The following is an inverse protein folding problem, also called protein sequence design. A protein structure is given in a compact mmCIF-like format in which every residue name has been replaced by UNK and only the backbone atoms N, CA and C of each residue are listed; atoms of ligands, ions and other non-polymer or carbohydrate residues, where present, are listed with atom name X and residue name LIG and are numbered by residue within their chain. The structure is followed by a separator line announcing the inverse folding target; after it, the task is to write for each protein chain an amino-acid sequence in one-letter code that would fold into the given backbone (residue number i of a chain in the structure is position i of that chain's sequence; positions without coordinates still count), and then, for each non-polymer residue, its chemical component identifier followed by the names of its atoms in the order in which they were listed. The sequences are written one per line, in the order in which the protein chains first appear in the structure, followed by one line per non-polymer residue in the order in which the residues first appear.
data_IF_156545310958
#
_entry.id   IF_156545310958
#
_cell.length_a   1.000
_cell.length_b   1.000
_cell.length_c   1.000
_cell.angle_alpha   90.00
_cell.angle_beta   90.00
_cell.angle_gamma   90.00
#
_symmetry.space_group_name_H-M   'P 1'
#
loop_
_entity.id
_entity.type
_entity.pdbx_description
1 polymer ?
#
# COMPACT_ATOMS: atom_id res chain seq x y z
N UNK A 1 19.24 18.35 -24.84
CA UNK A 1 19.78 17.20 -23.80
C UNK A 1 19.26 17.22 -22.73
N UNK A 2 19.00 17.84 -21.63
CA UNK A 2 18.17 17.56 -20.14
C UNK A 2 16.62 17.40 -20.43
N UNK A 3 15.79 17.86 -21.30
CA UNK A 3 14.66 17.80 -21.54
C UNK A 3 14.19 16.36 -22.00
N UNK A 4 14.93 15.62 -22.60
CA UNK A 4 15.28 14.30 -23.31
C UNK A 4 16.04 13.46 -22.19
N UNK A 5 16.04 13.68 -20.87
CA UNK A 5 16.17 12.51 -19.94
C UNK A 5 15.81 13.10 -19.38
N UNK A 6 14.91 13.86 -18.56
CA UNK A 6 13.55 13.88 -18.12
C UNK A 6 12.23 12.62 -18.41
N UNK A 7 12.71 13.28 -20.21
CA UNK A 7 11.35 12.25 -20.88
C UNK A 7 11.47 10.78 -20.27
N UNK A 8 13.04 10.47 -21.16
CA UNK A 8 13.56 9.03 -20.24
C UNK A 8 13.33 8.32 -19.23
N UNK A 9 13.35 9.39 -18.00
CA UNK A 9 12.84 8.78 -16.68
C UNK A 9 11.99 8.97 -16.53
N UNK A 10 11.10 9.65 -16.69
CA UNK A 10 9.64 9.51 -16.36
C UNK A 10 8.83 7.97 -17.18
N UNK A 11 9.77 7.91 -18.45
CA UNK A 11 9.40 6.26 -19.08
C UNK A 11 9.70 5.24 -18.14
N UNK A 12 10.99 5.10 -17.78
CA UNK A 12 11.45 4.14 -16.81
C UNK A 12 10.73 4.67 -15.28
N UNK A 13 10.13 5.58 -14.86
CA UNK A 13 9.34 5.54 -13.77
C UNK A 13 8.02 4.80 -14.00
N UNK A 14 7.36 4.74 -14.94
CA UNK A 14 6.42 4.89 -15.33
C UNK A 14 6.53 3.04 -15.50
N UNK A 15 7.50 2.54 -15.99
CA UNK A 15 7.49 1.08 -16.13
C UNK A 15 7.65 0.40 -14.66
N UNK A 16 7.70 0.96 -13.55
CA UNK A 16 7.81 0.38 -12.13
C UNK A 16 8.49 -0.93 -12.43
N UNK A 17 9.85 -0.87 -12.91
CA UNK A 17 11.32 -1.95 -12.32
C UNK A 17 11.68 -1.53 -12.05
N UNK A 18 12.03 -2.05 -10.47
CA UNK A 18 13.29 -1.84 -9.92
C UNK A 18 14.42 -1.16 -10.45
N UNK A 19 14.80 -1.74 -11.52
CA UNK A 19 16.14 -1.40 -12.10
C UNK A 19 15.66 0.13 -13.22
N UNK A 20 15.10 0.12 -13.57
CA UNK A 20 14.37 1.10 -14.47
C UNK A 20 14.29 2.34 -13.44
N UNK A 21 13.42 2.04 -12.34
CA UNK A 21 13.52 3.07 -10.99
C UNK A 21 14.85 3.59 -10.21
N UNK A 22 15.68 2.89 -10.49
CA UNK A 22 17.22 3.49 -10.10
C UNK A 22 17.67 4.02 -11.14
N UNK A 23 18.01 3.31 -12.57
CA UNK A 23 18.26 4.00 -13.40
C UNK A 23 17.76 5.46 -14.19
N UNK A 24 16.01 5.56 -13.53
CA UNK A 24 15.70 6.82 -13.35
C UNK A 24 16.14 7.92 -12.60
N UNK A 25 16.01 7.42 -11.45
CA UNK A 25 16.56 8.43 -10.40
C UNK A 25 17.83 8.81 -10.15
N UNK A 26 19.03 7.95 -10.33
CA UNK A 26 20.30 8.58 -11.26
C UNK A 26 20.69 9.23 -11.82
N UNK A 27 19.52 9.35 -13.59
CA UNK A 27 19.90 9.85 -14.47
C UNK A 27 18.86 11.50 -13.88
N UNK A 28 18.33 11.47 -13.29
CA UNK A 28 17.36 12.74 -13.03
C UNK A 28 18.73 13.71 -11.78
N UNK A 29 19.70 13.05 -11.28
CA UNK A 29 20.72 13.36 -10.28
C UNK A 29 21.40 14.82 -11.03
N UNK A 30 21.43 14.83 -12.24
CA UNK A 30 22.46 15.54 -12.64
C UNK A 30 21.80 16.63 -13.27
N UNK A 31 20.42 16.22 -13.70
CA UNK A 31 19.87 17.75 -14.09
C UNK A 31 18.98 18.40 -12.77
N UNK A 32 18.62 18.00 -11.76
CA UNK A 32 18.37 18.69 -10.94
C UNK A 32 19.61 19.28 -10.02
N UNK A 33 20.72 18.95 -10.08
CA UNK A 33 22.12 19.40 -9.94
C UNK A 33 22.59 20.68 -10.41
N UNK A 34 21.98 20.46 -11.90
CA UNK A 34 22.26 21.95 -12.79
C UNK A 34 21.24 23.18 -12.55
N UNK A 35 20.16 22.47 -12.39
CA UNK A 35 18.58 23.21 -12.28
C UNK A 35 17.44 22.78 -10.63
N UNK A 36 18.50 23.57 -10.15
CA UNK A 36 17.43 23.06 -8.47
C UNK A 36 16.32 23.25 -8.37
N UNK A 37 15.87 24.20 -9.10
CA UNK A 37 14.37 24.89 -9.26
C UNK A 37 13.42 24.32 -9.98
N UNK A 38 14.02 23.46 -10.99
CA UNK A 38 13.02 23.14 -11.71
C UNK A 38 12.23 21.90 -11.46
N UNK A 39 10.51 22.39 -11.12
CA UNK A 39 9.58 21.50 -10.75
C UNK A 39 9.38 20.11 -11.56
N UNK A 40 9.55 20.21 -12.99
CA UNK A 40 9.56 18.82 -14.03
C UNK A 40 10.47 17.89 -13.21
N UNK A 41 12.03 18.19 -12.68
CA UNK A 41 12.87 16.85 -12.39
C UNK A 41 12.46 16.93 -11.04
N UNK A 42 12.04 17.79 -10.06
CA UNK A 42 11.94 17.32 -8.93
C UNK A 42 10.29 16.64 -8.66
N UNK A 43 9.39 16.36 -9.55
CA UNK A 43 8.28 15.88 -9.49
C UNK A 43 8.99 14.48 -10.03
N UNK A 44 9.32 14.23 -10.98
CA UNK A 44 9.87 13.26 -11.64
C UNK A 44 11.02 12.16 -10.47
N UNK A 45 11.44 12.88 -9.58
CA UNK A 45 12.40 12.04 -8.86
C UNK A 45 11.52 11.68 -7.64
N UNK A 46 10.40 12.95 -6.96
CA UNK A 46 9.85 12.56 -6.08
C UNK A 46 8.61 11.53 -6.21
N UNK A 47 8.08 11.27 -7.39
CA UNK A 47 7.52 9.80 -7.87
C UNK A 47 8.52 8.77 -8.44
N UNK A 48 9.73 8.88 -8.58
CA UNK A 48 10.78 7.59 -8.86
C UNK A 48 11.22 7.18 -7.01
N UNK A 49 11.08 7.84 -6.17
CA UNK A 49 10.93 7.59 -4.83
C UNK A 49 9.96 6.84 -4.47
N UNK A 50 9.21 7.77 -4.84
CA UNK A 50 7.84 6.91 -3.80
C UNK A 50 7.73 5.78 -4.72
N UNK A 51 7.77 5.22 -6.12
CA UNK A 51 7.64 3.79 -6.56
C UNK A 51 8.99 2.74 -6.05
N UNK A 52 9.76 3.54 -6.05
CA UNK A 52 11.29 2.78 -5.44
C UNK A 52 10.87 2.16 -3.86
N UNK A 53 9.99 2.77 -3.36
CA UNK A 53 9.21 1.85 -2.03
C UNK A 53 8.63 1.01 -2.71
N UNK A 54 7.60 1.09 -3.31
CA UNK A 54 6.24 0.55 -3.78
C UNK A 54 7.78 -1.49 -4.82
N UNK A 55 8.35 -1.38 -5.69
CA UNK A 55 8.93 -1.95 -6.48
C UNK A 55 10.47 -1.91 -6.65
N UNK A 56 11.04 -0.91 -5.90
CA UNK A 56 12.54 -0.81 -5.70
C UNK A 56 13.07 -1.77 -5.00
N UNK A 57 14.33 -1.49 -4.36
CA UNK A 57 15.35 -1.74 -3.38
C UNK A 57 15.92 -1.01 -2.00
N UNK A 58 15.30 0.58 -1.93
CA UNK A 58 15.49 1.67 -1.53
C UNK A 58 14.79 1.23 0.00
N UNK A 59 15.95 0.91 1.31
CA UNK A 59 14.93 1.12 2.48
C UNK A 59 13.81 2.41 2.18
N UNK A 60 12.74 2.00 3.13
CA UNK A 60 10.98 2.81 2.65
C UNK A 60 11.78 4.36 3.86
N UNK A 61 12.45 4.17 4.66
CA UNK A 61 12.81 5.58 5.40
C UNK A 61 13.80 6.34 4.35
N UNK A 62 14.27 5.89 3.57
CA UNK A 62 15.38 6.76 2.56
C UNK A 62 13.92 6.96 1.05
N UNK A 63 13.44 6.11 0.54
CA UNK A 63 12.74 6.08 -0.41
C UNK A 63 11.80 7.64 -0.14
N UNK A 64 10.72 7.13 1.31
CA UNK A 64 9.45 8.21 1.65
C UNK A 64 10.52 9.56 1.97
N UNK A 65 11.25 9.56 2.88
CA UNK A 65 11.76 10.82 2.86
C UNK A 65 12.24 11.75 2.26
N UNK A 66 13.15 11.05 0.86
CA UNK A 66 13.44 12.01 -0.78
C UNK A 66 12.25 12.09 -1.25
N UNK A 67 10.98 11.62 -1.23
CA UNK A 67 10.29 11.14 -2.39
C UNK A 67 9.15 12.71 -1.65
N UNK A 68 9.74 12.93 -0.09
CA UNK A 68 8.84 14.09 0.38
C UNK A 68 9.57 15.54 0.34
N UNK A 69 11.18 15.28 0.29
CA UNK A 69 11.60 16.71 -0.13
C UNK A 69 12.04 17.03 -1.11
N UNK A 70 11.54 15.97 -2.26
CA UNK A 70 11.67 16.30 -3.56
C UNK A 70 10.43 17.16 -4.06
N UNK A 71 9.13 16.44 -3.63
CA UNK A 71 8.12 16.75 -3.97
C UNK A 71 7.68 18.20 -3.45
N UNK A 72 8.07 18.56 -1.86
CA UNK A 72 7.83 19.69 -1.17
C UNK A 72 8.85 20.35 -2.01
N UNK A 73 10.03 20.42 -2.83
CA UNK A 73 10.67 21.15 -3.69
C UNK A 73 10.14 21.29 -4.56
N UNK A 74 9.36 20.67 -5.69
CA UNK A 74 8.38 21.07 -6.65
C UNK A 74 7.46 22.21 -6.49
N UNK A 75 6.83 21.51 -5.41
CA UNK A 75 5.79 22.68 -4.86
C UNK A 75 5.95 23.91 -4.65
N UNK A 76 7.13 24.52 -4.43
CA UNK A 76 7.69 25.38 -3.88
C UNK A 76 7.76 26.48 -5.53
N UNK A 77 7.68 25.68 -6.56
CA UNK A 77 8.07 26.36 -7.89
C UNK A 77 6.61 26.40 -8.90
N UNK A 78 6.05 25.31 -8.28
CA UNK A 78 4.52 24.59 -9.45
C UNK A 78 3.55 24.16 -8.12
N UNK A 79 2.69 25.19 -7.26
CA UNK A 79 2.33 25.16 -6.04
C UNK A 79 0.99 24.28 -6.36
N UNK A 80 0.71 24.15 -7.90
CA UNK A 80 -0.52 23.32 -7.98
C UNK A 80 -0.22 21.94 -8.96
N UNK A 81 1.13 21.52 -8.95
CA UNK A 81 1.87 20.34 -8.93
C UNK A 81 0.79 18.68 -8.11
N UNK A 82 0.14 18.67 -9.43
CA UNK A 82 -0.88 17.11 -8.93
C UNK A 82 -0.01 16.22 -8.29
N UNK A 83 1.26 15.62 -9.11
CA UNK A 83 1.56 14.44 -9.05
C UNK A 83 2.67 15.51 -7.89
N UNK A 84 2.93 16.43 -6.92
CA UNK A 84 3.81 16.78 -6.13
C UNK A 84 2.60 16.63 -5.02
N UNK A 85 1.75 16.94 -4.88
CA UNK A 85 -0.11 17.15 -4.40
C UNK A 85 -0.10 15.21 -3.76
N UNK A 86 0.16 14.58 -5.05
CA UNK A 86 -0.22 13.11 -4.77
C UNK A 86 0.94 12.66 -3.85
N UNK A 87 1.72 12.73 -4.32
CA UNK A 87 3.09 12.21 -3.17
C UNK A 87 2.65 12.77 -1.91
N UNK A 88 2.71 14.12 -1.52
CA UNK A 88 2.62 14.29 -0.49
C UNK A 88 1.56 13.72 0.59
N UNK A 89 0.40 13.48 -0.31
CA UNK A 89 -0.65 13.01 0.12
C UNK A 89 -0.28 11.39 0.85
N UNK A 90 0.32 10.78 -0.10
CA UNK A 90 0.65 9.07 0.15
C UNK A 90 1.72 9.46 1.51
N UNK A 91 2.52 10.56 1.02
CA UNK A 91 3.41 10.16 2.55
C UNK A 91 2.73 10.71 3.94
N UNK A 92 1.73 11.92 3.57
CA UNK A 92 1.26 12.19 4.95
C UNK A 92 0.14 11.11 5.52
N UNK A 93 -0.40 10.17 5.01
CA UNK A 93 -1.14 9.07 5.10
C UNK A 93 -0.53 7.56 6.05
N UNK A 94 0.63 7.48 4.80
CA UNK A 94 1.99 6.47 5.26
C UNK A 94 2.49 6.41 6.13
N UNK A 95 3.22 7.70 6.28
CA UNK A 95 4.27 8.04 6.63
C UNK A 95 4.12 9.26 7.89
N UNK A 96 3.49 10.13 7.46
CA UNK A 96 3.18 11.11 9.02
C UNK A 96 2.04 10.52 9.60
N UNK A 97 1.20 9.35 9.37
CA UNK A 97 0.38 9.16 10.03
C UNK A 97 -1.19 10.55 10.30
N UNK A 98 -1.12 11.16 9.39
CA UNK A 98 -2.21 12.16 9.60
C UNK A 98 -3.23 12.17 8.33
N UNK A 99 -3.86 11.45 8.23
CA UNK A 99 -5.07 11.01 7.29
C UNK A 99 -5.53 12.34 6.59
N UNK A 100 -6.20 13.51 7.75
CA UNK A 100 -6.56 14.43 7.67
C UNK A 100 -5.62 15.46 6.57
N UNK A 101 -4.44 15.32 6.91
CA UNK A 101 -3.47 16.12 5.94
C UNK A 101 -3.33 15.33 4.73
N UNK A 102 -3.77 14.39 4.74
CA UNK A 102 -3.52 13.49 3.10
C UNK A 102 -4.83 13.88 2.06
N UNK A 103 -5.80 14.15 2.96
CA UNK A 103 -7.24 14.40 2.51
C UNK A 103 -6.92 15.89 1.61
N UNK A 104 -6.57 16.42 2.71
CA UNK A 104 -6.71 17.83 1.91
C UNK A 104 -5.63 18.09 0.79
N UNK A 105 -4.33 17.15 0.85
CA UNK A 105 -3.35 17.41 -0.13
C UNK A 105 -4.14 16.53 -1.44
N UNK A 106 -5.31 15.69 -1.23
CA UNK A 106 -6.04 15.02 -2.11
C UNK A 106 -6.71 15.32 -3.00
N UNK A 107 -7.28 16.51 -2.00
CA UNK A 107 -8.26 17.19 -2.75
C UNK A 107 -7.65 18.30 -3.72
N UNK A 108 -6.76 19.08 -3.41
CA UNK A 108 -5.89 19.84 -3.88
C UNK A 108 -5.09 18.86 -5.13
N UNK A 109 -4.75 17.98 -5.07
CA UNK A 109 -4.25 17.09 -6.43
C UNK A 109 -5.19 16.81 -7.17
N UNK A 110 -6.44 16.78 -7.01
CA UNK A 110 -7.97 16.43 -7.79
C UNK A 110 -8.22 17.64 -8.33
N UNK A 111 -8.29 19.09 -7.75
CA UNK A 111 -8.20 20.08 -8.43
C UNK A 111 -7.15 20.47 -9.29
N UNK A 112 -6.15 19.84 -8.84
CA UNK A 112 -5.12 20.77 -10.12
C UNK A 112 -5.08 20.41 -11.15
N UNK A 113 -5.45 18.97 -11.39
CA UNK A 113 -5.68 17.69 -12.48
C UNK A 113 -6.76 17.01 -12.41
N UNK A 114 -7.94 17.13 -12.63
CA UNK A 114 -9.52 16.78 -12.74
C UNK A 114 -9.46 15.21 -13.01
N UNK A 115 -8.69 14.84 -14.77
CA UNK A 115 -8.60 14.28 -15.53
C UNK A 115 -7.69 13.25 -14.87
N UNK A 116 -6.80 13.01 -13.48
CA UNK A 116 -5.68 12.61 -13.85
C UNK A 116 -6.47 11.04 -12.71
N UNK A 117 -6.38 9.73 -13.75
CA UNK A 117 -6.63 8.62 -13.19
C UNK A 117 -5.64 8.25 -11.61
N UNK A 118 -4.50 8.72 -11.82
CA UNK A 118 -3.74 7.89 -10.88
C UNK A 118 -3.78 9.11 -9.30
N UNK A 119 -4.41 10.04 -9.65
CA UNK A 119 -4.49 10.54 -8.09
C UNK A 119 -6.21 10.28 -7.76
N UNK A 120 -6.79 10.14 -8.35
CA UNK A 120 -8.00 9.25 -7.78
C UNK A 120 -8.02 8.45 -7.34
N UNK A 121 -6.62 7.20 -7.87
CA UNK A 121 -6.45 6.12 -7.35
C UNK A 121 -6.12 6.06 -6.43
N UNK A 122 -4.79 6.71 -6.28
CA UNK A 122 -4.08 6.98 -4.93
C UNK A 122 -4.95 7.56 -3.56
N UNK A 123 -5.76 8.44 -4.18
CA UNK A 123 -7.08 9.04 -2.91
C UNK A 123 -7.67 7.74 -2.31
N UNK A 124 -8.30 6.98 -3.60
CA UNK A 124 -9.10 5.76 -2.76
C UNK A 124 -8.26 4.84 -2.22
N UNK A 125 -6.93 4.40 -2.80
CA UNK A 125 -6.37 4.03 -1.81
C UNK A 125 -6.21 4.30 -0.51
N UNK A 126 -5.95 5.19 -0.11
CA UNK A 126 -5.85 6.03 1.16
C UNK A 126 -7.47 5.65 1.67
N UNK A 127 -8.57 6.28 1.36
CA UNK A 127 -9.92 5.76 1.60
C UNK A 127 -10.14 4.72 1.94
N UNK A 128 -10.11 3.41 1.43
CA UNK A 128 -10.25 1.94 1.44
C UNK A 128 -9.65 1.44 2.87
N UNK A 129 -8.04 2.09 2.62
CA UNK A 129 -7.32 1.31 3.48
C UNK A 129 -7.46 1.99 4.98
N UNK A 130 -8.03 3.59 5.29
CA UNK A 130 -8.62 4.21 6.14
C UNK A 130 -10.41 3.58 6.63
N UNK A 131 -10.89 2.52 6.13
CA UNK A 131 -11.88 1.88 6.26
C UNK A 131 -13.15 2.73 5.07
N UNK A 132 -13.00 3.52 4.30
CA UNK A 132 -14.21 5.14 4.09
C UNK A 132 -14.94 4.44 2.86
N UNK A 133 -14.84 3.21 2.70
CA UNK A 133 -15.09 2.35 2.18
C UNK A 133 -15.77 2.55 0.48
N UNK A 134 -17.09 3.38 0.72
CA UNK A 134 -18.32 3.86 -0.10
C UNK A 134 -17.27 5.03 -0.96
N UNK A 135 -16.44 5.59 0.10
CA UNK A 135 -15.78 7.25 -0.85
C UNK A 135 -15.14 6.37 -1.45
N UNK A 136 -13.93 5.56 -1.20
CA UNK A 136 -12.91 4.67 -1.57
C UNK A 136 -13.23 4.15 -3.26
N UNK A 137 -14.29 3.36 -3.18
CA UNK A 137 -14.92 2.74 -4.74
C UNK A 137 -15.62 3.57 -5.20
N UNK A 138 -16.31 5.18 -4.77
CA UNK A 138 -16.62 6.10 -5.86
C UNK A 138 -15.40 6.59 -6.44
N UNK A 139 -14.52 6.61 -5.69
CA UNK A 139 -13.32 7.28 -6.49
C UNK A 139 -12.49 6.30 -7.46
N UNK A 140 -12.18 4.78 -7.01
CA UNK A 140 -11.09 3.83 -7.94
C UNK A 140 -12.66 3.94 -9.40
N UNK A 141 -13.77 3.89 -8.82
CA UNK A 141 -14.65 4.31 -10.18
C UNK A 141 -14.54 5.09 -11.06
N UNK A 142 -14.44 6.71 -11.01
CA UNK A 142 -14.09 7.75 -11.04
C UNK A 142 -12.52 7.35 -12.06
N UNK A 143 -11.37 6.81 -11.07
CA UNK A 143 -10.42 6.63 -11.85
C UNK A 143 -10.19 5.80 -12.76
N UNK A 144 -10.83 4.52 -13.22
CA UNK A 144 -11.44 3.21 -13.98
C UNK A 144 -12.44 4.12 -15.15
N UNK A 145 -13.21 5.13 -14.92
CA UNK A 145 -13.73 6.08 -16.31
C UNK A 145 -12.53 6.70 -17.28
N UNK A 146 -11.52 7.36 -16.28
CA UNK A 146 -10.84 8.39 -16.64
C UNK A 146 -9.50 7.54 -17.31
N UNK A 147 -8.63 6.24 -16.94
CA UNK A 147 -8.08 5.35 -17.41
C UNK A 147 -8.79 3.66 -17.68
N UNK A 148 -9.52 3.68 -18.77
CA UNK A 148 -10.06 2.08 -19.23
C UNK A 148 -9.30 1.26 -19.35
N UNK A 149 -8.93 -0.13 -19.05
CA UNK A 149 -7.84 -0.89 -18.97
C UNK A 149 -6.47 -1.15 -18.49
N UNK A 150 -6.34 0.33 -17.34
CA UNK A 150 -5.49 0.77 -16.89
C UNK A 150 -5.12 -0.45 -15.75
N UNK A 151 -4.36 -1.65 -16.25
CA UNK A 151 -4.28 -3.01 -15.30
C UNK A 151 -4.05 -2.74 -13.64
N UNK A 152 -2.92 -1.60 -13.74
CA UNK A 152 -2.06 -1.08 -12.71
C UNK A 152 -3.36 -0.88 -11.48
N UNK A 153 -4.61 -0.34 -12.28
CA UNK A 153 -5.54 0.62 -11.51
C UNK A 153 -6.48 -0.98 -10.70
N UNK A 154 -6.36 -1.72 -11.53
CA UNK A 154 -7.58 -3.27 -11.04
C UNK A 154 -6.96 -3.89 -9.86
N UNK A 155 -5.52 -4.51 -9.41
CA UNK A 155 -5.17 -4.79 -8.35
C UNK A 155 -5.58 -4.02 -6.99
N UNK A 156 -5.13 -2.14 -7.27
CA UNK A 156 -5.93 -1.52 -6.02
C UNK A 156 -7.04 -1.82 -5.92
N UNK A 157 -7.97 -1.57 -6.68
CA UNK A 157 -9.66 -1.69 -6.93
C UNK A 157 -10.19 -3.06 -6.36
N UNK A 158 -9.25 -3.97 -6.57
CA UNK A 158 -10.11 -5.53 -5.75
C UNK A 158 -9.38 -5.35 -4.37
N UNK A 159 -7.81 -4.85 -4.26
CA UNK A 159 -7.68 -4.93 -2.74
C UNK A 159 -8.94 -3.93 -1.98
N UNK A 160 -9.55 -2.67 -2.67
CA UNK A 160 -10.54 -2.04 -1.70
C UNK A 160 -11.57 -2.71 -1.69
N UNK A 161 -12.11 -3.50 -2.41
CA UNK A 161 -13.14 -4.29 -2.89
C UNK A 161 -13.01 -5.22 -1.56
N UNK A 162 -11.98 -5.92 -1.23
CA UNK A 162 -11.36 -6.80 -0.17
C UNK A 162 -11.46 -6.43 1.24
N UNK A 163 -10.78 -5.13 0.87
CA UNK A 163 -11.00 -4.30 2.74
C UNK A 163 -12.50 -4.07 3.20
N UNK A 164 -13.66 -3.49 1.88
CA UNK A 164 -14.44 -3.29 2.11
C UNK A 164 -15.22 -5.04 2.39
N UNK A 165 -15.25 -6.09 2.36
CA UNK A 165 -15.30 -7.31 2.86
C UNK A 165 -15.95 -7.48 1.31
N UNK A 166 -15.96 -7.57 0.32
CA UNK A 166 -16.40 -7.87 -1.02
C UNK A 166 -15.14 -8.74 -1.46
N UNK A 167 -15.40 -9.95 -1.07
CA UNK A 167 -13.97 -10.84 -1.47
C UNK A 167 -14.37 -11.47 -2.65
N UNK A 168 -15.28 -11.83 -2.87
CA UNK A 168 -15.32 -12.58 -4.20
C UNK A 168 -15.41 -11.88 -5.39
N UNK A 169 -15.91 -10.75 -5.44
CA UNK A 169 -15.58 -9.48 -6.69
C UNK A 169 -13.90 -9.82 -6.87
N UNK A 170 -13.30 -9.11 -5.52
CA UNK A 170 -11.83 -8.85 -5.75
C UNK A 170 -10.89 -9.89 -6.29
N UNK A 171 -11.18 -11.00 -5.75
CA UNK A 171 -10.97 -12.02 -6.31
C UNK A 171 -11.29 -12.74 -7.45
N UNK A 172 -12.35 -12.73 -8.27
CA UNK A 172 -12.84 -12.61 -9.43
C UNK A 172 -12.00 -11.52 -10.71
N UNK A 173 -11.65 -10.67 -9.63
CA UNK A 173 -10.78 -9.21 -10.32
C UNK A 173 -9.70 -9.64 -10.55
N UNK A 174 -8.83 -10.36 -9.31
CA UNK A 174 -7.62 -10.51 -9.75
C UNK A 174 -7.32 -11.51 -10.51
N UNK A 175 -8.09 -12.25 -9.92
CA UNK A 175 -8.15 -13.91 -11.31
C UNK A 175 -8.06 -13.72 -12.81
N UNK A 176 -8.64 -12.29 -13.18
CA UNK A 176 -9.01 -12.17 -14.65
C UNK A 176 -7.93 -11.20 -14.74
N UNK A 177 -7.22 -10.50 -13.77
CA UNK A 177 -5.89 -9.67 -14.03
C UNK A 177 -4.85 -10.82 -14.32
N UNK A 178 -4.77 -11.54 -13.10
CA UNK A 178 -3.37 -12.60 -13.31
C UNK A 178 -3.55 -13.45 -14.43
N UNK A 179 -4.85 -13.33 -15.24
CA UNK A 179 -4.86 -14.08 -16.66
C UNK A 179 -4.58 -13.51 -18.49
N UNK A 180 -4.35 -12.58 -17.67
CA UNK A 180 -3.82 -11.32 -18.63
C UNK A 180 -2.24 -11.05 -18.50
N UNK A 181 -2.20 -10.67 -17.14
CA UNK A 181 -0.66 -10.38 -16.54
C UNK A 181 -0.04 -11.31 -15.89
N UNK A 182 0.63 -12.79 -16.02
CA UNK A 182 0.88 -13.44 -15.12
C UNK A 182 1.71 -13.49 -14.46
N UNK A 183 2.61 -12.93 -14.38
CA UNK A 183 4.11 -11.96 -13.76
C UNK A 183 3.61 -10.57 -13.13
N UNK A 184 2.22 -10.05 -12.90
CA UNK A 184 1.73 -8.94 -12.44
C UNK A 184 2.10 -9.27 -10.48
N UNK A 185 2.96 -8.56 -10.10
CA UNK A 185 3.80 -8.86 -8.66
C UNK A 185 2.69 -8.48 -8.06
N UNK A 186 1.79 -7.39 -7.87
CA UNK A 186 0.58 -6.56 -6.97
C UNK A 186 -0.40 -7.46 -6.88
N UNK A 187 -0.80 -8.09 -8.00
CA UNK A 187 -2.21 -9.20 -8.04
C UNK A 187 -1.59 -10.35 -7.22
N UNK A 188 -0.54 -10.76 -7.62
CA UNK A 188 0.09 -12.05 -6.54
C UNK A 188 -0.15 -11.80 -4.80
N UNK A 189 0.44 -10.26 -4.99
CA UNK A 189 0.20 -9.73 -2.83
C UNK A 189 -0.86 -10.06 -3.09
N UNK A 190 -2.17 -9.48 -3.61
CA UNK A 190 -3.54 -9.31 -3.45
C UNK A 190 -3.63 -10.68 -2.51
N UNK A 191 -3.60 -11.58 -3.73
CA UNK A 191 -4.38 -12.92 -3.94
C UNK A 191 -4.16 -13.54 -2.84
N UNK A 192 -2.43 -13.78 -2.27
CA UNK A 192 -1.29 -14.48 -1.41
C UNK A 192 -2.21 -13.99 -0.30
N UNK A 193 -2.98 -12.50 0.03
CA UNK A 193 -3.31 -12.28 1.50
C UNK A 193 -4.37 -12.18 1.55
N UNK A 194 -5.85 -12.58 0.52
CA UNK A 194 -6.71 -12.89 0.32
C UNK A 194 -7.11 -14.49 0.35
N UNK A 195 -6.18 -15.34 0.03
CA UNK A 195 -5.63 -17.19 0.39
C UNK A 195 -5.95 -17.02 1.87
N UNK A 196 -5.18 -15.97 2.36
CA UNK A 196 -4.79 -16.48 3.80
C UNK A 196 -5.89 -16.16 4.79
N UNK A 197 -6.27 -14.99 4.42
CA UNK A 197 -7.57 -14.32 4.55
C UNK A 197 -8.69 -15.77 5.09
N UNK A 198 -8.96 -16.81 3.78
CA UNK A 198 -9.92 -17.95 3.72
C UNK A 198 -9.40 -18.91 3.96
N UNK A 199 -7.78 -19.03 5.01
CA UNK A 199 -7.53 -20.63 5.68
C UNK A 199 -6.97 -20.73 4.64
N UNK A 200 -6.22 -20.79 3.92
CA UNK A 200 -6.08 -21.18 2.57
C UNK A 200 -4.62 -21.32 2.48
N UNK A 201 -4.08 -21.88 3.61
CA UNK A 201 -2.48 -22.10 3.45
C UNK A 201 -1.31 -22.34 2.28
N UNK A 202 -1.94 -23.22 0.96
CA UNK A 202 -1.43 -23.63 0.19
C UNK A 202 -1.62 -22.30 -0.58
N UNK A 203 -2.91 -22.04 -1.15
CA UNK A 203 -2.89 -20.77 -1.82
C UNK A 203 -2.13 -19.89 -1.38
N UNK A 204 -2.00 -19.25 -0.37
CA UNK A 204 -0.44 -18.26 0.28
C UNK A 204 0.48 -18.15 -0.06
N UNK A 205 1.20 -19.60 -0.34
CA UNK A 205 2.18 -20.24 -0.33
C UNK A 205 2.39 -20.01 -1.76
N UNK A 206 1.46 -20.50 -3.02
CA UNK A 206 1.78 -20.29 -4.36
C UNK A 206 1.68 -18.94 -4.68
N UNK A 207 1.04 -17.88 -4.16
CA UNK A 207 0.91 -16.83 -4.47
C UNK A 207 2.04 -15.88 -3.92
N UNK A 208 2.49 -16.09 -2.79
CA UNK A 208 3.79 -15.43 -2.30
C UNK A 208 5.05 -15.73 -3.29
N UNK A 209 5.10 -17.04 -3.47
CA UNK A 209 5.92 -17.12 -4.45
C UNK A 209 5.91 -16.88 -5.72
N UNK A 210 4.78 -17.14 -6.84
CA UNK A 210 4.82 -16.18 -8.06
C UNK A 210 5.36 -14.37 -7.48
N UNK A 211 4.47 -14.19 -6.06
CA UNK A 211 5.09 -12.47 -6.02
C UNK A 211 6.60 -12.53 -6.17
N UNK A 212 7.38 -13.51 -5.00
CA UNK A 212 8.92 -13.25 -5.08
C UNK A 212 9.62 -13.38 -6.30
N UNK A 213 8.95 -14.82 -7.46
CA UNK A 213 9.44 -14.90 -8.75
C UNK A 213 9.54 -13.72 -9.41
N UNK A 214 8.54 -12.79 -9.55
CA UNK A 214 8.23 -11.54 -9.99
C UNK A 214 9.13 -10.50 -9.64
N UNK A 215 9.38 -9.87 -7.97
CA UNK A 215 10.01 -8.96 -7.51
C UNK A 215 11.49 -9.47 -7.91
N UNK A 216 12.50 -10.58 -7.67
CA UNK A 216 13.41 -10.77 -8.00
C UNK A 216 14.38 -10.57 -6.99
N UNK A 217 13.84 -10.61 -5.85
CA UNK A 217 13.87 -9.90 -4.42
C UNK A 217 14.71 -11.20 -3.59
N UNK A 218 16.03 -11.78 -3.25
CA UNK A 218 16.46 -12.38 -3.16
C UNK A 218 15.82 -12.93 -1.39
N UNK A 219 15.51 -11.91 -0.44
CA UNK A 219 14.90 -12.28 1.07
C UNK A 219 13.10 -13.30 0.99
N UNK A 220 12.81 -11.82 -0.47
CA UNK A 220 11.07 -13.10 -0.67
C UNK A 220 11.37 -13.71 -0.65
N UNK A 221 12.37 -14.06 -1.74
CA UNK A 221 12.48 -15.43 -2.60
C UNK A 221 12.75 -16.94 -1.24
N UNK A 222 13.27 -16.66 -0.19
CA UNK A 222 13.87 -17.08 0.61
C UNK A 222 13.34 -17.83 1.89
N UNK A 223 11.99 -16.70 2.25
CA UNK A 223 11.04 -16.17 2.73
C UNK A 223 9.69 -17.63 1.85
N UNK A 224 9.31 -17.15 0.68
CA UNK A 224 8.79 -18.06 0.41
C UNK A 224 8.98 -19.81 0.05
N UNK A 225 10.48 -19.75 -0.19
CA UNK A 225 10.51 -20.94 -0.25
C UNK A 225 10.47 -21.74 0.60
N UNK A 226 10.77 -21.31 2.41
CA UNK A 226 10.64 -21.74 3.40
C UNK A 226 9.08 -21.97 3.88
N UNK A 227 8.15 -21.23 3.42
CA UNK A 227 6.57 -21.01 3.62
C UNK A 227 6.25 -22.21 2.79
N UNK A 228 6.71 -22.32 1.73
CA UNK A 228 6.48 -23.44 0.99
C UNK A 228 6.53 -24.56 1.33
N UNK A 229 7.30 -24.98 1.75
CA UNK A 229 8.09 -26.08 2.39
C UNK A 229 7.48 -26.26 3.45
N UNK A 230 7.27 -25.51 4.41
CA UNK A 230 6.17 -25.80 5.64
C UNK A 230 4.71 -26.45 5.64
N UNK A 231 4.17 -25.71 4.37
CA UNK A 231 2.80 -25.81 3.93
C UNK A 231 2.85 -27.45 3.52
N UNK A 232 4.10 -27.58 2.73
CA UNK A 232 4.35 -29.18 1.96
C UNK A 232 4.05 -29.94 3.04
N UNK A 233 4.97 -29.80 4.21
CA UNK A 233 4.92 -30.79 5.36
C UNK A 233 3.81 -30.77 5.99
N UNK A 234 3.27 -30.02 6.02
CA UNK A 234 1.62 -29.65 7.28
C UNK A 234 2.48 -29.45 7.85
N UNK A 235 3.29 -28.71 8.47
CA UNK A 235 3.55 -27.88 10.22
C UNK A 235 2.93 -26.53 9.80
N UNK A 236 1.54 -26.26 9.96
CA UNK A 236 0.96 -25.33 10.15
C UNK A 236 1.70 -24.40 11.48
N UNK A 237 2.10 -24.84 12.31
CA UNK A 237 2.85 -24.29 13.79
C UNK A 237 4.23 -23.05 13.13
N UNK A 238 4.72 -24.31 12.11
CA UNK A 238 6.55 -23.73 11.55
C UNK A 238 6.11 -22.36 10.63
N UNK A 239 4.50 -22.74 9.72
CA UNK A 239 4.08 -21.40 9.14
C UNK A 239 3.92 -20.33 9.83
N UNK A 240 3.17 -20.59 10.96
CA UNK A 240 2.80 -19.58 12.07
C UNK A 240 3.68 -18.75 12.45
N UNK A 241 4.65 -19.46 13.49
CA UNK A 241 6.31 -19.03 13.65
C UNK A 241 6.68 -18.47 12.56
N UNK A 242 7.25 -18.66 11.72
CA UNK A 242 7.85 -18.02 10.56
C UNK A 242 7.09 -16.36 10.49
N UNK A 243 5.52 -16.65 10.14
CA UNK A 243 4.68 -15.18 9.28
C UNK A 243 4.85 -14.48 10.56
N UNK A 244 4.36 -14.46 11.46
CA UNK A 244 4.59 -13.83 12.89
C UNK A 244 5.91 -13.03 13.38
N UNK A 245 6.98 -14.18 13.28
CA UNK A 245 8.47 -13.54 13.20
C UNK A 245 8.46 -12.77 12.87
N UNK A 246 8.44 -12.71 11.46
CA UNK A 246 8.34 -11.99 10.27
C UNK A 246 7.82 -10.72 10.30
N UNK A 247 6.47 -10.92 10.76
CA UNK A 247 5.32 -9.65 11.11
C UNK A 247 6.13 -9.04 11.78
N UNK A 248 6.62 -9.12 13.03
CA UNK A 248 6.74 -8.56 14.25
C UNK A 248 8.42 -7.83 13.47
N UNK A 249 9.50 -8.28 13.29
CA UNK A 249 10.56 -8.26 12.84
C UNK A 249 10.50 -6.51 11.64
N UNK A 250 9.57 -6.71 10.53
CA UNK A 250 9.19 -5.69 9.46
C UNK A 250 8.54 -4.48 10.50
N UNK A 251 7.59 -4.72 11.79
CA UNK A 251 7.39 -3.74 12.89
C UNK A 251 8.37 -3.06 13.42
N UNK A 252 9.01 -3.49 13.80
CA UNK A 252 10.66 -3.31 14.37
C UNK A 252 11.71 -2.25 13.70
N UNK A 253 11.73 -3.09 12.50
CA UNK A 253 12.39 -2.06 11.71
C UNK A 253 12.41 -1.06 10.67
N UNK A 254 10.88 -0.78 10.67
CA UNK A 254 10.33 -0.03 10.15
C UNK A 254 10.72 1.48 10.74
N UNK A 255 10.62 2.85 10.75
CA UNK A 255 10.57 3.70 11.90
C UNK A 255 9.65 4.24 12.45
N UNK A 256 8.46 3.96 11.76
CA UNK A 256 7.36 3.76 12.08
C UNK A 256 6.47 2.09 12.28
N UNK A 257 6.71 1.84 13.53
CA UNK A 257 5.64 0.33 13.99
C UNK A 257 4.27 0.28 13.41
N UNK A 258 4.00 -0.38 12.64
CA UNK A 258 2.92 -1.18 12.43
C UNK A 258 2.68 -2.66 12.82
N UNK A 259 1.63 -2.98 13.17
CA UNK A 259 1.68 -4.40 13.93
C UNK A 259 0.18 -5.02 13.13
N UNK A 260 -0.47 -4.59 12.87
CA UNK A 260 -1.34 -4.85 11.73
C UNK A 260 -1.53 -5.70 11.24
N UNK A 261 -0.67 -6.52 10.56
CA UNK A 261 -0.33 -7.57 10.00
C UNK A 261 0.02 -8.60 10.81
N UNK A 262 1.09 -8.19 11.84
CA UNK A 262 1.55 -9.47 13.16
C UNK A 262 -0.53 -9.98 13.64
N UNK A 263 -0.79 -8.43 14.57
CA UNK A 263 -2.01 -8.98 14.83
C UNK A 263 -3.34 -9.94 13.43
N UNK A 264 -3.02 -9.45 12.72
CA UNK A 264 -4.27 -10.29 11.68
C UNK A 264 -3.55 -11.49 11.72
N UNK A 265 -2.36 -12.12 11.64
CA UNK A 265 -2.03 -13.25 11.69
C UNK A 265 -2.15 -14.64 12.98
N UNK A 266 -1.84 -13.57 14.20
CA UNK A 266 -2.40 -14.21 15.20
C UNK A 266 -4.01 -14.56 15.31
N UNK A 267 -4.51 -13.41 15.09
CA UNK A 267 -5.66 -13.68 14.65
C UNK A 267 -6.41 -15.07 13.90
N UNK A 268 -5.63 -14.79 12.59
CA UNK A 268 -6.15 -15.71 11.42
C UNK A 268 -5.78 -17.59 12.03
N UNK A 269 -4.88 -17.40 13.09
CA UNK A 269 -4.38 -18.73 13.66
C UNK A 269 -4.99 -19.24 14.53
N UNK A 270 -6.41 -18.18 15.43
CA UNK A 270 -6.67 -18.34 16.62
C UNK A 270 -5.57 -17.98 17.51
N UNK A 271 -4.70 -17.81 17.60
CA UNK A 271 -4.00 -17.30 18.72
C UNK A 271 -4.20 -16.26 19.60
N UNK A 272 -5.53 -16.56 20.65
CA UNK A 272 -5.88 -15.27 21.24
C UNK A 272 -4.79 -14.28 22.07
N UNK A 273 -4.01 -15.17 22.48
CA UNK A 273 -3.09 -14.86 24.06
C UNK A 273 -2.08 -13.58 23.13
N UNK A 274 -1.18 -14.20 21.94
CA UNK A 274 -0.61 -13.13 21.20
C UNK A 274 -1.50 -12.04 20.64
N UNK A 275 -2.41 -11.90 20.01
CA UNK A 275 -3.03 -11.08 19.67
C UNK A 275 -3.55 -9.85 20.63
N UNK A 276 -3.64 -10.11 21.72
CA UNK A 276 -4.04 -9.00 22.98
C UNK A 276 -2.78 -8.52 22.99
N UNK A 277 -1.86 -9.30 23.08
CA UNK A 277 -0.43 -9.10 23.69
C UNK A 277 -0.01 -8.01 22.26
N UNK A 278 -0.23 -8.50 20.95
CA UNK A 278 0.14 -7.56 19.61
C UNK A 278 -0.69 -6.17 19.92
N UNK A 279 -1.92 -6.10 20.29
CA UNK A 279 -3.04 -4.98 20.16
C UNK A 279 -2.37 -4.26 21.25
N UNK A 280 -1.96 -4.27 22.42
CA UNK A 280 -1.39 -3.72 23.60
C UNK A 280 -0.07 -3.32 23.35
N UNK A 281 0.68 -4.11 22.79
CA UNK A 281 2.05 -3.26 22.35
C UNK A 281 1.49 -2.42 21.20
N UNK A 282 0.57 -2.52 20.30
CA UNK A 282 0.98 -1.02 19.74
C UNK A 282 -0.37 0.05 20.34
N UNK A 283 -1.18 -0.17 21.11
CA UNK A 283 -1.64 0.93 21.98
C UNK A 283 -0.89 1.46 23.12
N UNK A 284 0.21 1.01 23.59
CA UNK A 284 1.13 1.31 23.89
C UNK A 284 2.39 2.44 23.22
N UNK A 285 2.15 2.20 21.77
CA UNK A 285 3.28 2.93 21.01
C UNK A 285 2.19 3.65 20.48
N UNK A 286 0.56 4.08 20.87
CA UNK A 286 0.11 5.31 20.25
C UNK A 286 -0.35 4.35 18.50
N UNK A 287 -0.29 4.03 18.21
CA UNK A 287 -0.35 3.29 16.57
C UNK A 287 -1.60 3.83 16.76
N UNK A 288 -2.21 3.88 15.16
CA UNK A 288 -2.66 4.39 14.70
C UNK A 288 -3.12 3.19 13.22
N UNK A 289 -4.15 2.87 12.72
CA UNK A 289 -4.17 1.63 12.07
C UNK A 289 -5.01 2.27 10.35
N UNK A 290 -4.91 2.28 9.90
CA UNK A 290 -5.30 2.28 8.49
C UNK A 290 -6.06 1.00 8.08
N UNK A 291 -5.43 0.41 7.13
CA UNK A 291 -5.42 -1.66 7.62
C UNK A 291 -6.65 -1.77 7.37
N UNK A 292 -7.62 -1.43 7.15
CA UNK A 292 -9.16 -1.71 7.39
C UNK A 292 -9.76 -2.84 7.12
N UNK A 293 -8.98 -3.49 6.08
CA UNK A 293 -9.74 -5.02 5.94
C UNK A 293 -9.06 -5.74 6.73
N UNK A 294 -7.85 -5.78 7.55
CA UNK A 294 -7.33 -6.49 8.67
C UNK A 294 -8.08 -6.40 9.68
N UNK A 295 -8.31 -4.95 10.47
CA UNK A 295 -9.37 -4.40 11.56
C UNK A 295 -10.74 -5.45 11.29
N UNK A 296 -11.06 -5.32 9.98
CA UNK A 296 -12.33 -5.93 10.25
C UNK A 296 -12.90 -7.56 10.00
N UNK A 297 -11.67 -7.84 9.49
CA UNK A 297 -11.53 -9.74 9.40
C UNK A 297 -11.25 -9.98 11.20
N UNK A 298 -10.38 -9.39 11.49
CA UNK A 298 -10.36 -9.35 13.29
C UNK A 298 -11.54 -8.96 14.34
N UNK A 299 -12.23 -7.91 13.86
CA UNK A 299 -13.51 -8.02 14.54
C UNK A 299 -14.63 -8.80 13.98
N UNK A 300 -14.30 -9.59 13.16
CA UNK A 300 -15.41 -10.22 13.10
C UNK A 300 -15.21 -11.74 13.39
N UNK A 301 -13.89 -12.39 13.75
CA UNK A 301 -13.51 -13.65 13.96
C UNK A 301 -13.69 -13.12 15.14
N UNK A 302 -13.36 -12.09 16.43
CA UNK A 302 -13.68 -11.98 17.76
C UNK A 302 -14.70 -11.42 18.44
N UNK A 303 -15.86 -11.22 17.31
CA UNK A 303 -17.32 -10.16 18.03
C UNK A 303 -17.28 -10.67 19.26
N UNK A 304 -17.39 -11.57 19.89
CA UNK A 304 -18.11 -12.21 21.48
C UNK A 304 -16.90 -11.77 22.03
N UNK A 305 -15.17 -11.48 21.72
CA UNK A 305 -14.44 -11.04 22.87
C UNK A 305 -14.31 -9.58 22.99
N UNK A 306 -15.11 -8.87 24.15
CA UNK A 306 -14.79 -7.75 24.44
C UNK A 306 -13.48 -7.31 24.47
N UNK A 307 -12.46 -8.30 24.98
CA UNK A 307 -11.34 -7.39 25.08
C UNK A 307 -11.08 -6.78 23.95
N UNK A 308 -10.74 -8.07 22.69
CA UNK A 308 -9.96 -7.86 21.78
C UNK A 308 -11.18 -6.89 20.74
N UNK A 309 -12.41 -6.51 21.03
CA UNK A 309 -13.24 -5.36 20.43
C UNK A 309 -12.52 -3.87 20.98
N UNK A 310 -12.66 -3.96 22.51
CA UNK A 310 -12.41 -2.58 22.81
C UNK A 310 -10.20 -2.32 22.31
N UNK A 311 -9.65 -3.27 22.15
CA UNK A 311 -8.61 -2.49 21.64
C UNK A 311 -7.75 -2.70 20.48
N UNK A 312 -8.79 -3.22 19.76
CA UNK A 312 -8.73 -3.48 18.26
C UNK A 312 -9.47 -1.57 17.96
N UNK A 313 -10.49 -1.19 18.75
CA UNK A 313 -11.33 -0.33 18.40
C UNK A 313 -10.57 1.16 18.78
N UNK A 314 -9.67 0.94 19.68
CA UNK A 314 -8.72 1.86 20.24
C UNK A 314 -7.57 2.02 19.44
N UNK A 315 -7.12 1.27 18.12
CA UNK A 315 -5.91 1.64 17.20
C UNK A 315 -6.44 2.20 16.04
N UNK A 316 -8.11 3.03 16.01
CA UNK A 316 -8.21 3.27 14.91
C UNK A 316 -8.02 4.99 14.12
N UNK A 317 -7.79 4.64 13.43
CA UNK A 317 -7.38 6.42 12.79
C UNK A 317 -8.46 7.33 12.41
N UNK A 318 -8.17 8.67 12.68
CA UNK A 318 -9.19 9.56 11.94
C UNK A 318 -9.74 9.60 10.52
N UNK A 319 -10.91 10.13 10.02
CA UNK A 319 -11.39 9.72 9.23
C UNK A 319 -10.62 11.08 8.02
N UNK A 320 -10.68 10.75 6.86
CA UNK A 320 -9.98 11.48 5.67
C UNK A 320 -11.37 12.17 5.66
N UNK A 321 -12.71 11.76 4.92
CA UNK A 321 -13.94 12.46 5.02
C UNK A 321 -14.31 12.47 5.74
N UNK A 322 -15.08 14.01 6.17
CA UNK A 322 -16.04 13.73 6.91
C UNK A 322 -17.27 13.07 6.70
N UNK A 323 -18.39 12.16 7.77
CA UNK A 323 -19.05 11.57 7.84
C UNK A 323 -19.88 11.68 7.22
N UNK A 324 -20.46 11.02 5.71
CA UNK A 324 -21.51 11.24 5.06
C UNK A 324 -22.76 12.08 5.53
N UNK A 325 -23.47 13.41 5.43
CA UNK A 325 -24.51 14.46 6.27
C UNK A 325 -25.51 13.17 6.39
N UNK A 326 -26.22 13.14 6.94
CA UNK A 326 -27.16 12.24 7.21
C UNK A 326 -28.26 12.62 6.28
N UNK A 327 -28.50 11.84 5.12
CA UNK A 327 -29.60 12.49 4.20
C UNK A 327 -30.80 12.82 5.21
N UNK A 328 -31.43 14.40 5.36
CA UNK A 328 -32.46 14.68 6.00
C UNK A 328 -33.59 13.78 4.96
N UNK A 329 -33.81 12.21 6.18
CA UNK A 329 -35.58 11.98 5.99
C UNK A 329 -36.46 13.14 5.54
#
# INVERSE_FOLDING_TARGET
MQQAKLLQARDDIASRSAERLNTAIATLQTPRAQVPADPDVREALAEGYLLSREFGSLPDALAMGNARREAMAALRWGPRSATALRVLGVVAYWWDRDPAAAGRLFHRAIDAALNDALVRQCYANILADNGEHAAAIREFDAARRLAPGATYLIADYAWGLWSAGREEEARALLNDLVRQEPMLASAHDCLSVIAFAADDLPGYAHYLHLRAKSRAAPELAAYSGMIKQEVVCGDRAAVYRAMFSRALSQAKATSQSDHSWAAFIASSFGDRTQLIDVLRRSQQRSERWGASGYKRRIGKRWSADETIQQLLASLNQSRIEPPPSDSTI
#
